data_IF_866447731957
#
_entry.id   IF_866447731957
#
_cell.length_a   1.000
_cell.length_b   1.000
_cell.length_c   1.000
_cell.angle_alpha   90.00
_cell.angle_beta   90.00
_cell.angle_gamma   90.00
#
_symmetry.space_group_name_H-M   'P 1'
#
loop_
_entity.id
_entity.type
_entity.pdbx_description
1 polymer ?
#
# COMPACT_ATOMS: atom_id res chain seq x y z
N UNK A 1 -13.66 -0.97 -23.98
CA UNK A 1 -13.86 0.40 -23.15
C UNK A 1 -13.87 0.49 -21.64
N UNK A 2 -14.51 -0.36 -21.14
CA UNK A 2 -14.63 -0.36 -19.41
C UNK A 2 -13.49 -0.81 -18.77
N UNK A 3 -12.70 -1.89 -19.73
CA UNK A 3 -11.32 -1.88 -19.21
C UNK A 3 -10.10 -0.89 -18.96
N UNK A 4 -10.22 0.20 -19.58
CA UNK A 4 -9.75 1.17 -19.63
C UNK A 4 -9.84 2.59 -19.15
N UNK A 5 -11.10 2.62 -18.50
CA UNK A 5 -12.05 3.72 -17.81
C UNK A 5 -11.72 3.49 -16.66
N UNK A 6 -12.40 2.08 -15.86
CA UNK A 6 -12.04 2.27 -14.66
C UNK A 6 -10.40 2.37 -13.45
N UNK A 7 -9.41 1.96 -14.67
CA UNK A 7 -7.99 2.76 -14.21
C UNK A 7 -8.09 3.95 -14.27
N UNK A 8 -8.51 4.79 -15.01
CA UNK A 8 -8.52 6.20 -15.17
C UNK A 8 -9.08 6.55 -13.99
N UNK A 9 -10.41 6.36 -14.06
CA UNK A 9 -11.34 7.14 -12.78
C UNK A 9 -10.76 6.87 -11.42
N UNK A 10 -10.15 5.60 -11.16
CA UNK A 10 -9.41 5.13 -10.11
C UNK A 10 -8.43 5.75 -9.50
N UNK A 11 -7.61 6.45 -10.83
CA UNK A 11 -6.15 7.19 -11.19
C UNK A 11 -6.63 8.29 -10.44
N UNK A 12 -8.01 8.92 -10.99
CA UNK A 12 -8.06 10.65 -10.88
C UNK A 12 -8.75 10.85 -9.66
N UNK A 13 -9.35 9.70 -8.56
CA UNK A 13 -9.99 9.88 -7.43
C UNK A 13 -8.69 8.96 -6.45
N UNK A 14 -7.93 8.43 -6.88
CA UNK A 14 -6.91 7.73 -5.59
C UNK A 14 -5.69 8.71 -5.73
N UNK A 15 -5.41 9.29 -6.72
CA UNK A 15 -3.69 10.07 -6.85
C UNK A 15 -3.94 11.04 -5.96
N UNK A 16 -5.21 12.19 -6.20
CA UNK A 16 -4.77 13.28 -5.19
C UNK A 16 -5.24 13.11 -4.19
N UNK A 17 -5.93 12.26 -3.71
CA UNK A 17 -6.54 11.89 -1.70
C UNK A 17 -5.61 11.05 -1.23
N UNK A 18 -4.56 10.53 -1.90
CA UNK A 18 -3.57 9.52 -1.27
C UNK A 18 -2.44 9.63 -1.64
N UNK A 19 -1.65 9.95 -2.56
CA UNK A 19 -0.57 10.40 -3.94
C UNK A 19 -0.45 8.92 -4.17
N UNK A 20 -1.64 8.18 -4.37
CA UNK A 20 -1.71 6.57 -5.41
C UNK A 20 -0.57 6.50 -6.32
N UNK A 21 0.41 5.47 -6.07
CA UNK A 21 1.24 5.03 -6.93
C UNK A 21 1.13 4.09 -7.96
N UNK A 22 -0.61 3.85 -8.32
CA UNK A 22 -1.06 2.95 -9.12
C UNK A 22 -0.38 1.84 -9.20
N UNK A 23 0.16 0.63 -8.18
CA UNK A 23 1.06 -0.31 -7.67
C UNK A 23 -0.44 -1.58 -8.36
N UNK A 24 -1.69 -1.15 -8.67
CA UNK A 24 -2.64 -2.38 -8.97
C UNK A 24 -2.77 -3.18 -7.95
N UNK A 25 -2.68 -3.42 -6.16
CA UNK A 25 -2.78 -4.03 -5.44
C UNK A 25 -2.90 -2.93 -4.06
N UNK A 26 -4.33 -2.13 -3.70
CA UNK A 26 -4.28 -1.42 -3.18
C UNK A 26 -4.10 -1.73 -1.09
N UNK A 27 -3.91 -1.55 -0.54
CA UNK A 27 -3.39 -1.97 0.92
C UNK A 27 -4.05 -0.62 1.82
N UNK A 28 -4.24 0.79 1.65
CA UNK A 28 -4.73 1.45 2.11
C UNK A 28 -5.28 1.49 3.36
N UNK A 29 -6.22 0.08 3.56
CA UNK A 29 -7.31 0.15 4.88
C UNK A 29 -6.34 -0.97 5.88
N UNK A 30 -4.94 -1.49 5.68
CA UNK A 30 -4.08 -1.87 6.21
C UNK A 30 -3.36 -1.03 6.49
N UNK A 31 -2.91 0.53 6.15
CA UNK A 31 -1.92 0.92 6.46
C UNK A 31 -2.21 2.68 6.42
N UNK A 32 -3.29 2.46 7.66
CA UNK A 32 -3.72 3.66 8.27
C UNK A 32 -4.02 4.71 7.42
N UNK A 33 -4.77 4.47 6.20
CA UNK A 33 -4.96 4.99 4.60
C UNK A 33 -4.07 5.90 4.23
N UNK A 34 -2.79 5.37 4.22
CA UNK A 34 -1.67 5.86 3.66
C UNK A 34 -0.93 4.92 2.46
N UNK A 35 -0.64 5.30 0.81
CA UNK A 35 0.21 4.27 -0.12
C UNK A 35 1.30 4.17 0.73
N UNK A 36 1.89 2.66 0.85
CA UNK A 36 3.04 2.56 1.00
C UNK A 36 4.10 2.84 0.03
N UNK A 37 3.17 2.91 -1.40
CA UNK A 37 4.41 2.71 -2.62
C UNK A 37 5.06 3.65 -2.49
N UNK A 38 4.32 5.48 -1.84
CA UNK A 38 5.06 6.56 -1.82
C UNK A 38 5.86 6.51 -1.31
N UNK A 39 6.79 5.18 -0.92
CA UNK A 39 8.54 5.64 -0.18
C UNK A 39 9.18 5.58 -1.24
N UNK A 40 10.36 6.19 -0.90
CA UNK A 40 11.27 6.33 -2.18
C UNK A 40 11.71 5.23 -2.78
N UNK A 41 11.67 4.45 -1.80
CA UNK A 41 12.17 2.64 -1.69
C UNK A 41 11.41 1.76 -2.59
N UNK A 42 10.02 2.32 -2.26
CA UNK A 42 8.82 1.32 -2.82
C UNK A 42 8.30 -0.05 -1.85
N UNK A 43 8.98 0.64 -0.47
CA UNK A 43 8.92 -0.75 -0.32
C UNK A 43 7.14 -0.75 0.27
N UNK A 44 6.95 -1.78 -0.07
CA UNK A 44 5.81 -2.56 1.18
C UNK A 44 5.35 -3.06 2.26
N UNK A 45 6.55 -3.89 2.67
CA UNK A 45 6.17 -4.52 3.99
C UNK A 45 7.29 -3.43 5.34
N UNK A 46 6.61 -2.71 6.06
CA UNK A 46 7.07 -2.14 7.02
C UNK A 46 8.43 -0.59 6.61
N UNK A 47 9.07 -0.05 7.84
CA UNK A 47 10.09 0.53 7.09
C UNK A 47 11.36 -0.20 7.50
N UNK A 48 12.36 0.81 6.23
CA UNK A 48 13.56 0.15 6.12
C UNK A 48 14.82 -0.09 6.92
N UNK A 49 14.74 0.29 8.13
CA UNK A 49 15.63 0.03 9.45
C UNK A 49 16.16 1.88 9.29
N UNK A 50 16.09 2.81 8.00
CA UNK A 50 16.48 3.78 7.85
C UNK A 50 15.47 5.40 7.93
N UNK A 51 15.09 4.67 9.12
CA UNK A 51 14.02 6.13 9.64
C UNK A 51 14.68 6.40 10.69
N UNK A 52 15.20 7.88 10.32
CA UNK A 52 15.60 8.87 11.30
C UNK A 52 15.09 9.18 12.75
N UNK A 53 15.86 9.31 13.97
CA UNK A 53 15.55 9.69 15.35
C UNK A 53 14.27 10.19 15.17
N UNK A 54 14.36 11.23 14.11
CA UNK A 54 13.17 12.51 13.85
C UNK A 54 11.96 11.77 13.34
N UNK A 55 11.69 10.32 13.00
CA UNK A 55 10.88 9.93 12.25
C UNK A 55 10.34 9.83 10.87
N UNK A 56 11.76 10.69 10.29
CA UNK A 56 12.05 11.19 8.57
C UNK A 56 12.49 10.15 8.21
N UNK A 57 11.95 9.94 6.56
CA UNK A 57 13.00 9.22 5.58
C UNK A 57 14.85 9.66 5.88
N UNK A 58 15.31 8.53 5.95
CA UNK A 58 16.98 8.56 5.48
C UNK A 58 17.17 9.16 3.77
N UNK A 59 16.37 8.87 3.35
CA UNK A 59 16.49 9.53 2.05
C UNK A 59 15.97 10.89 1.45
N UNK A 60 14.90 11.02 1.85
CA UNK A 60 14.32 12.16 1.80
C UNK A 60 14.38 13.00 2.99
N UNK A 61 15.08 13.63 3.14
CA UNK A 61 15.07 13.93 4.64
C UNK A 61 14.04 14.69 5.17
N UNK A 62 13.18 15.75 4.39
CA UNK A 62 12.26 16.44 4.51
C UNK A 62 10.92 15.84 4.20
N UNK A 63 10.79 14.60 4.21
CA UNK A 63 9.56 13.47 4.42
C UNK A 63 9.38 13.00 5.43
N UNK A 64 8.26 12.67 6.30
CA UNK A 64 8.02 11.75 7.27
C UNK A 64 7.89 10.13 6.81
N UNK A 65 8.62 9.42 7.77
CA UNK A 65 9.08 8.13 7.14
C UNK A 65 7.59 7.25 7.02
N UNK A 66 7.31 6.52 5.53
CA UNK A 66 5.39 6.60 5.10
C UNK A 66 5.04 5.67 5.83
N UNK A 67 5.71 4.89 6.96
CA UNK A 67 5.52 3.91 7.36
C UNK A 67 5.33 4.46 9.24
N UNK A 68 6.36 5.37 9.59
CA UNK A 68 5.73 5.92 10.55
C UNK A 68 4.58 6.72 10.66
N UNK A 69 3.99 7.46 9.59
CA UNK A 69 3.00 8.58 9.36
C UNK A 69 1.79 7.43 9.21
N UNK A 70 1.95 5.77 8.37
CA UNK A 70 0.88 5.42 8.71
C UNK A 70 0.55 4.40 10.09
N UNK A 71 1.33 4.30 10.54
CA UNK A 71 1.61 3.67 12.02
C UNK A 71 0.52 5.10 12.71
N UNK A 72 0.98 6.07 13.06
CA UNK A 72 0.60 7.10 13.51
C UNK A 72 -1.37 7.41 13.42
N UNK A 73 -1.45 7.23 11.89
CA UNK A 73 -2.72 6.88 11.48
C UNK A 73 -3.85 6.20 11.91
N UNK A 74 -2.90 4.83 11.92
CA UNK A 74 -3.38 3.59 12.22
C UNK A 74 -4.11 3.77 13.64
N UNK A 75 -3.04 4.51 14.85
CA UNK A 75 -3.74 4.51 16.00
C UNK A 75 -4.64 6.20 15.83
N UNK A 76 -4.59 6.54 15.62
CA UNK A 76 -4.83 8.38 15.93
C UNK A 76 -6.69 8.33 14.88
N UNK A 77 -6.76 7.53 13.55
CA UNK A 77 -7.81 7.32 12.69
C UNK A 77 -8.75 6.71 13.79
N UNK A 78 -9.77 7.20 13.35
CA UNK A 78 -11.30 5.90 13.68
C UNK A 78 -11.36 4.81 12.65
N UNK A 79 -10.73 4.27 12.69
CA UNK A 79 -10.97 3.21 11.62
C UNK A 79 -11.62 1.85 12.34
N UNK A 80 -12.09 0.81 11.55
CA UNK A 80 -12.19 -0.14 11.96
C UNK A 80 -11.25 -1.08 12.84
N UNK A 81 -11.61 -1.75 14.17
CA UNK A 81 -10.46 -2.70 14.95
C UNK A 81 -9.67 -3.63 13.74
N UNK A 82 -10.78 -4.50 13.32
CA UNK A 82 -9.69 -5.41 12.16
C UNK A 82 -8.70 -4.66 10.99
N UNK A 83 -9.12 -3.49 11.18
CA UNK A 83 -7.97 -2.60 9.67
C UNK A 83 -6.86 -2.19 10.80
N UNK A 84 -6.95 -1.92 11.54
CA UNK A 84 -5.67 -1.61 12.19
C UNK A 84 -5.34 -2.49 12.83
N UNK A 85 -5.97 -3.90 13.01
CA UNK A 85 -4.94 -5.31 13.16
C UNK A 85 -4.07 -5.65 11.96
N UNK A 86 -4.64 -5.08 10.59
CA UNK A 86 -4.09 -5.47 9.48
C UNK A 86 -2.37 -4.51 9.38
N UNK A 87 -2.27 -3.95 10.07
CA UNK A 87 -0.99 -3.16 9.84
C UNK A 87 0.15 -3.81 10.10
N UNK A 88 0.06 -4.85 11.01
CA UNK A 88 0.90 -5.56 10.81
C UNK A 88 1.29 -7.13 10.64
N UNK A 89 0.19 -7.27 9.27
CA UNK A 89 0.40 -8.13 8.61
C UNK A 89 1.13 -8.19 7.20
N UNK A 90 2.13 -9.18 7.38
CA UNK A 90 3.06 -9.46 6.25
C UNK A 90 2.38 -9.92 5.07
N UNK A 91 3.07 -9.10 3.80
CA UNK A 91 2.00 -8.99 2.46
C UNK A 91 3.77 -9.61 1.54
N UNK A 92 2.75 -10.46 0.67
CA UNK A 92 3.21 -11.14 -0.71
C UNK A 92 3.85 -9.84 -1.00
N UNK A 93 5.20 -10.01 -1.74
CA UNK A 93 5.75 -9.00 -2.60
C UNK A 93 4.60 -8.24 -3.68
N UNK A 94 4.80 -7.33 -3.75
CA UNK A 94 3.83 -6.59 -4.93
C UNK A 94 4.10 -6.88 -6.48
N UNK A 95 3.24 -7.59 -7.37
CA UNK A 95 3.39 -8.08 -8.76
C UNK A 95 3.91 -6.84 -9.62
N UNK A 96 4.75 -6.11 -9.93
CA UNK A 96 4.91 -5.62 -10.99
C UNK A 96 3.91 -5.37 -11.98
N UNK A 97 3.67 -6.30 -11.95
CA UNK A 97 2.89 -6.55 -13.82
C UNK A 97 1.53 -6.25 -13.56
N UNK A 98 1.04 -5.83 -12.61
CA UNK A 98 -0.48 -4.85 -12.62
C UNK A 98 -0.17 -3.65 -12.42
N UNK A 99 0.94 -3.25 -12.41
CA UNK A 99 0.97 -1.31 -12.65
C UNK A 99 0.37 -0.85 -13.44
N UNK A 100 -0.49 0.30 -12.90
CA UNK A 100 -1.27 1.11 -13.76
C UNK A 100 -2.29 0.50 -14.07
N UNK A 101 -2.88 -0.99 -13.39
CA UNK A 101 -4.01 -1.72 -13.63
C UNK A 101 -4.87 -1.07 -12.53
N UNK A 102 -6.14 -1.42 -12.71
CA UNK A 102 -7.18 -1.12 -11.62
C UNK A 102 -7.13 -2.11 -10.29
N UNK A 103 -7.19 -2.05 -9.20
CA UNK A 103 -6.99 -2.49 -7.97
C UNK A 103 -8.08 -3.19 -8.00
N UNK A 104 -9.66 -2.56 -8.00
CA UNK A 104 -10.56 -2.86 -7.88
C UNK A 104 -10.83 -4.61 -9.08
N UNK A 105 -10.42 -3.95 -10.31
CA UNK A 105 -10.88 -5.34 -10.71
C UNK A 105 -9.75 -6.54 -10.83
N UNK A 106 -8.23 -6.15 -10.01
CA UNK A 106 -7.21 -7.13 -9.41
C UNK A 106 -7.90 -7.87 -8.54
N UNK A 107 -8.52 -7.22 -7.48
CA UNK A 107 -9.23 -7.52 -6.33
C UNK A 107 -10.13 -8.82 -6.75
N UNK A 108 -11.15 -8.48 -7.51
CA UNK A 108 -11.97 -8.61 -7.83
C UNK A 108 -11.99 -10.00 -8.45
N UNK A 109 -11.06 -10.00 -9.53
CA UNK A 109 -10.64 -11.33 -10.33
C UNK A 109 -9.19 -12.39 -9.68
N UNK A 110 -8.76 -11.74 -8.08
CA UNK A 110 -8.07 -12.30 -7.36
C UNK A 110 -6.41 -12.16 -8.02
N UNK A 111 -6.50 -11.65 -9.20
CA UNK A 111 -4.99 -11.23 -9.40
C UNK A 111 -3.83 -10.80 -8.79
N UNK A 112 -4.29 -9.94 -7.67
CA UNK A 112 -3.78 -9.44 -6.85
C UNK A 112 -3.69 -10.21 -5.37
N UNK A 113 -3.89 -11.60 -5.33
CA UNK A 113 -3.75 -12.58 -4.80
C UNK A 113 -2.63 -13.73 -5.18
N UNK A 114 -2.30 -13.52 -6.47
CA UNK A 114 -1.30 -14.55 -6.88
C UNK A 114 -0.06 -13.97 -6.51
N UNK A 115 0.58 -15.18 -5.82
CA UNK A 115 1.73 -15.07 -5.00
C UNK A 115 3.20 -16.00 -5.71
N UNK A 116 4.50 -15.27 -5.78
CA UNK A 116 5.49 -16.35 -6.72
C UNK A 116 5.57 -17.55 -5.98
N UNK A 117 6.53 -18.34 -6.62
CA UNK A 117 6.60 -19.51 -6.48
C UNK A 117 7.73 -19.40 -4.90
N UNK A 118 7.65 -20.07 -3.74
CA UNK A 118 7.85 -20.26 -2.81
C UNK A 118 6.92 -19.65 -1.79
N UNK A 119 6.86 -18.79 -1.86
CA UNK A 119 5.36 -17.56 -1.14
C UNK A 119 4.12 -18.68 -0.85
N UNK A 120 4.39 -19.45 -0.09
CA UNK A 120 2.74 -20.03 0.41
C UNK A 120 2.55 -19.32 2.04
N UNK A 121 1.23 -18.59 1.22
CA UNK A 121 0.44 -18.03 2.52
C UNK A 121 -0.08 -19.18 3.44
N UNK A 122 0.59 -18.88 4.72
CA UNK A 122 -0.02 -19.91 5.92
C UNK A 122 -1.57 -20.01 5.90
N UNK A 123 -2.19 -21.23 5.62
CA UNK A 123 -3.18 -21.33 5.75
C UNK A 123 -3.27 -20.98 7.52
N UNK A 124 -4.19 -20.15 7.56
CA UNK A 124 -4.90 -20.02 9.05
C UNK A 124 -6.66 -20.51 8.35
#
# INVERSE_FOLDING_TARGET
MLKKLLPFVEHAVKKPVWDCRMCGQCVLHSTGMTCPMTCPKTLRNGPCGGVRENGHCEVKPEMQCIWVKAYDRTVSLPLPKVWKEHYNELRPPVDMRLQGTSSWVNLVTKRDQQTPAGWSVGEN
#
